data_IF_815109523079
#
_entry.id   IF_815109523079
#
_cell.length_a   1.000
_cell.length_b   1.000
_cell.length_c   1.000
_cell.angle_alpha   90.00
_cell.angle_beta   90.00
_cell.angle_gamma   90.00
#
_symmetry.space_group_name_H-M   'P 1'
#
loop_
_entity.id
_entity.type
_entity.pdbx_description
1 polymer ?
#
# COMPACT_ATOMS: atom_id res chain seq x y z
N UNK A 1 -3.59 -6.77 -4.05
CA UNK A 1 -3.54 -7.17 -2.61
C UNK A 1 -2.42 -6.39 -1.44
N UNK A 2 -1.50 -5.55 -1.69
CA UNK A 2 -0.87 -4.42 -1.51
C UNK A 2 -2.01 -3.20 -0.49
N UNK A 3 -2.84 -2.61 -0.68
CA UNK A 3 -4.09 -1.84 -0.48
C UNK A 3 -4.97 -2.21 0.72
N UNK A 4 -4.96 -3.70 1.12
CA UNK A 4 -5.85 -3.98 2.61
C UNK A 4 -5.04 -4.03 3.45
N UNK A 5 -3.49 -4.64 3.22
CA UNK A 5 -2.28 -4.57 4.09
C UNK A 5 -1.70 -3.42 4.62
N UNK A 6 -1.63 -2.43 3.80
CA UNK A 6 -1.22 -1.18 4.19
C UNK A 6 -2.05 -0.40 4.65
N UNK A 7 -3.65 -0.53 4.45
CA UNK A 7 -4.80 0.26 5.01
C UNK A 7 -4.71 -0.20 6.29
N UNK A 8 -4.88 -1.57 6.47
CA UNK A 8 -4.75 -2.32 8.06
C UNK A 8 -3.58 -1.81 8.87
N UNK A 9 -2.21 -1.71 8.81
CA UNK A 9 -1.21 -0.79 9.16
C UNK A 9 -1.07 0.31 9.68
N UNK A 10 -2.11 1.20 8.79
CA UNK A 10 -2.66 2.69 8.89
C UNK A 10 -3.73 2.50 10.03
N UNK A 11 -4.18 1.85 10.01
CA UNK A 11 -5.81 1.82 10.62
C UNK A 11 -5.30 1.43 12.54
N UNK A 12 -4.42 0.04 11.94
CA UNK A 12 -4.40 -0.33 13.14
C UNK A 12 -2.59 -0.02 13.96
N UNK A 13 -2.24 0.89 13.35
CA UNK A 13 -0.74 1.08 13.66
C UNK A 13 -0.47 1.26 15.01
N UNK A 14 -0.98 2.00 16.05
CA UNK A 14 -0.57 2.31 17.63
C UNK A 14 -1.13 0.68 17.79
N UNK A 15 -2.15 0.12 17.61
CA UNK A 15 -2.47 -1.33 18.34
C UNK A 15 -1.27 -2.79 17.73
N UNK A 16 -0.27 -2.62 16.97
CA UNK A 16 0.14 -3.32 16.38
C UNK A 16 1.66 -3.21 16.43
N UNK A 17 1.83 -1.58 16.50
CA UNK A 17 3.12 -1.65 17.41
C UNK A 17 3.23 -1.55 19.10
N UNK A 18 1.94 -2.10 19.72
CA UNK A 18 2.05 -2.17 20.89
C UNK A 18 1.90 -3.51 21.00
N UNK A 19 0.98 -4.39 20.41
CA UNK A 19 1.52 -5.73 20.46
C UNK A 19 2.92 -6.46 20.11
N UNK A 20 3.47 -5.72 18.95
CA UNK A 20 5.09 -5.69 19.03
C UNK A 20 6.18 -5.52 20.19
N UNK A 21 6.10 -4.15 20.36
CA UNK A 21 6.82 -3.96 21.41
C UNK A 21 6.13 -3.96 22.60
N UNK A 22 5.03 -4.36 23.00
CA UNK A 22 4.66 -4.11 24.60
C UNK A 22 4.82 -2.81 25.27
N UNK A 23 5.06 -1.84 24.79
CA UNK A 23 5.18 -0.22 25.32
C UNK A 23 4.39 0.40 24.68
N UNK A 24 3.10 1.14 25.48
CA UNK A 24 1.97 1.92 24.90
C UNK A 24 2.53 3.15 24.83
N UNK A 25 3.96 3.58 25.23
CA UNK A 25 3.94 5.41 25.36
C UNK A 25 4.62 5.22 24.04
N UNK A 26 5.55 3.92 23.56
CA UNK A 26 6.23 3.71 22.18
C UNK A 26 5.46 3.67 21.05
N UNK A 27 4.47 2.94 21.47
CA UNK A 27 3.62 2.57 20.08
C UNK A 27 2.99 3.92 19.73
N UNK A 28 2.41 4.78 20.75
CA UNK A 28 2.06 5.55 20.54
C UNK A 28 2.36 6.85 20.14
N UNK A 29 4.07 6.97 20.03
CA UNK A 29 5.24 8.04 19.72
C UNK A 29 5.19 7.33 18.36
N UNK A 30 5.54 6.20 18.58
CA UNK A 30 5.99 5.63 16.86
C UNK A 30 4.60 5.34 15.66
N UNK A 31 3.36 5.63 16.11
CA UNK A 31 2.38 5.28 15.13
C UNK A 31 1.99 5.94 13.80
N UNK A 32 2.35 7.25 13.98
CA UNK A 32 2.25 7.99 13.22
C UNK A 32 3.22 8.29 11.70
N UNK A 33 4.61 7.57 12.48
CA UNK A 33 5.62 7.21 11.54
C UNK A 33 5.10 6.05 10.79
N UNK A 34 4.35 4.82 11.61
CA UNK A 34 4.13 3.83 10.74
C UNK A 34 2.95 3.96 9.44
N UNK A 35 2.37 4.71 9.85
CA UNK A 35 1.22 5.34 9.10
C UNK A 35 1.57 5.78 7.90
N UNK A 36 2.68 7.20 8.06
CA UNK A 36 3.00 7.47 6.88
C UNK A 36 3.80 6.26 6.18
N UNK A 37 4.37 5.42 6.33
CA UNK A 37 5.36 4.44 6.09
C UNK A 37 4.01 3.69 5.42
N UNK A 38 3.31 3.57 5.63
CA UNK A 38 2.60 2.50 5.26
C UNK A 38 1.66 3.15 4.34
N UNK A 39 1.07 4.36 3.92
CA UNK A 39 0.70 5.05 2.76
C UNK A 39 1.80 5.39 2.04
N UNK A 40 2.90 5.58 2.18
CA UNK A 40 3.61 5.81 1.19
C UNK A 40 4.26 4.51 0.34
N UNK A 41 3.80 3.34 0.89
CA UNK A 41 4.70 2.38 0.23
C UNK A 41 2.75 1.96 -0.37
N UNK A 42 1.84 2.05 0.29
CA UNK A 42 0.55 2.28 -0.44
C UNK A 42 0.67 2.59 -2.00
N UNK A 43 1.03 3.85 -1.79
CA UNK A 43 1.36 4.72 -3.25
C UNK A 43 2.61 4.65 -4.43
N UNK A 44 3.08 3.76 -3.64
CA UNK A 44 4.15 3.03 -4.18
C UNK A 44 4.05 2.01 -4.86
N UNK A 45 2.91 1.04 -4.16
CA UNK A 45 2.63 -0.53 -4.95
C UNK A 45 1.65 -0.10 -6.15
N UNK A 46 0.77 0.93 -6.37
CA UNK A 46 0.01 2.07 -7.11
C UNK A 46 0.83 1.40 -8.31
N UNK A 47 2.10 1.76 -8.04
CA UNK A 47 3.54 2.46 -9.46
C UNK A 47 4.08 1.06 -9.96
N UNK A 48 3.51 -0.07 -9.38
CA UNK A 48 3.79 -1.25 -10.11
C UNK A 48 3.69 -1.72 -11.66
N UNK A 49 2.14 -1.75 -11.73
CA UNK A 49 1.61 -1.94 -12.88
C UNK A 49 1.84 -1.08 -14.11
N UNK A 50 1.76 0.44 -13.61
CA UNK A 50 2.52 0.90 -14.57
C UNK A 50 3.90 1.24 -15.31
N UNK A 51 4.50 0.85 -14.39
CA UNK A 51 5.96 0.53 -14.52
C UNK A 51 6.27 -0.75 -15.25
N UNK A 52 5.72 -1.83 -15.36
CA UNK A 52 5.71 -3.14 -15.65
C UNK A 52 5.12 -2.77 -17.48
N UNK A 53 3.96 -1.86 -17.51
CA UNK A 53 3.52 -1.38 -19.18
C UNK A 53 4.73 -0.59 -19.72
N UNK A 54 5.38 0.49 -18.89
CA UNK A 54 6.38 1.00 -19.46
C UNK A 54 7.80 -0.03 -19.98
N UNK A 55 7.63 -1.17 -19.43
CA UNK A 55 8.83 -1.73 -19.68
C UNK A 55 8.34 -2.64 -20.78
N UNK A 56 6.87 -3.03 -20.64
CA UNK A 56 6.66 -3.83 -22.16
C UNK A 56 6.46 -2.79 -23.08
N UNK A 57 6.38 -2.20 -23.04
CA UNK A 57 6.55 -0.91 -24.64
C UNK A 57 8.11 -0.43 -24.73
N UNK A 58 9.15 -0.83 -24.05
CA UNK A 58 10.51 -1.10 -24.17
C UNK A 58 10.90 0.59 -23.50
N UNK A 59 9.84 1.73 -22.71
CA UNK A 59 10.02 3.06 -22.38
C UNK A 59 10.60 3.20 -21.25
N UNK A 60 12.09 2.21 -20.86
CA UNK A 60 12.81 2.39 -19.55
C UNK A 60 13.16 3.46 -19.39
N UNK A 61 13.59 4.55 -20.74
CA UNK A 61 13.97 5.95 -20.24
C UNK A 61 13.27 6.91 -19.49
N UNK A 62 12.24 6.67 -19.41
CA UNK A 62 11.29 7.54 -18.62
C UNK A 62 11.09 7.03 -16.70
N UNK A 63 11.11 5.74 -16.64
CA UNK A 63 11.36 5.05 -15.52
C UNK A 63 12.63 5.57 -15.01
N UNK A 64 13.89 5.65 -15.54
CA UNK A 64 15.06 5.83 -15.17
C UNK A 64 15.08 7.56 -15.08
N UNK A 65 14.57 8.20 -15.24
CA UNK A 65 14.83 9.44 -15.33
C UNK A 65 13.82 9.89 -14.18
N UNK A 66 12.56 9.04 -13.80
CA UNK A 66 11.63 9.75 -12.50
C UNK A 66 12.60 9.03 -11.49
N UNK A 67 13.18 7.80 -11.30
CA UNK A 67 14.45 7.36 -10.20
C UNK A 67 15.11 8.76 -9.85
N UNK A 68 15.90 8.89 -10.90
CA UNK A 68 17.14 9.78 -10.44
C UNK A 68 16.44 11.37 -10.12
N UNK A 69 15.40 11.53 -10.78
CA UNK A 69 14.80 12.65 -9.99
C UNK A 69 14.66 12.98 -8.79
N UNK A 70 13.65 11.69 -8.66
CA UNK A 70 13.25 11.05 -6.79
C UNK A 70 14.67 11.03 -5.67
N UNK A 71 15.49 10.87 -6.06
CA UNK A 71 17.11 10.88 -5.75
C UNK A 71 17.50 11.68 -5.19
N UNK A 72 17.21 12.71 -6.43
CA UNK A 72 18.20 14.24 -6.04
C UNK A 72 17.29 14.79 -5.22
N UNK A 73 15.74 14.75 -5.39
CA UNK A 73 14.86 15.34 -4.28
C UNK A 73 14.72 14.54 -2.96
N UNK A 74 14.76 13.20 -2.60
CA UNK A 74 14.92 12.37 -1.47
C UNK A 74 16.08 12.65 -0.56
N UNK A 75 17.02 12.57 -1.33
CA UNK A 75 18.68 12.60 -0.45
C UNK A 75 18.62 14.50 -0.09
N UNK A 76 18.82 15.16 -0.34
CA UNK A 76 18.66 16.17 0.29
C UNK A 76 17.22 16.27 1.41
N UNK A 77 16.21 15.89 0.86
CA UNK A 77 14.95 15.90 1.85
C UNK A 77 15.34 15.64 3.20
N UNK A 78 15.71 14.28 3.17
CA UNK A 78 16.49 13.23 4.05
C UNK A 78 17.52 13.95 5.21
N UNK A 79 18.49 14.34 4.25
CA UNK A 79 19.71 14.96 4.99
C UNK A 79 19.32 15.99 6.01
N UNK A 80 18.28 17.18 5.47
CA UNK A 80 17.31 18.71 6.14
C UNK A 80 16.39 17.70 6.90
N UNK A 81 15.34 16.86 6.33
CA UNK A 81 14.34 16.39 7.65
C UNK A 81 14.89 15.67 8.82
N UNK A 82 15.59 14.68 8.88
CA UNK A 82 15.89 13.97 10.23
C UNK A 82 16.85 14.29 10.97
N UNK A 83 17.84 15.45 10.70
CA UNK A 83 18.55 16.55 12.28
C UNK A 83 17.56 17.01 12.61
N UNK A 84 16.17 17.43 12.01
CA UNK A 84 15.15 18.79 12.71
C UNK A 84 13.95 17.71 13.08
N UNK A 85 13.58 16.99 12.52
CA UNK A 85 12.09 15.98 12.76
C UNK A 85 12.87 14.58 13.07
N UNK A 86 13.43 14.24 12.96
CA UNK A 86 14.07 12.87 13.38
C UNK A 86 13.38 12.11 12.15
N UNK A 87 13.31 10.46 12.67
CA UNK A 87 12.20 9.54 11.90
C UNK A 87 10.96 10.16 10.78
N UNK A 88 9.99 10.84 11.69
CA UNK A 88 9.20 11.41 10.86
C UNK A 88 9.05 12.33 10.03
N UNK A 89 10.45 12.90 10.00
CA UNK A 89 10.64 13.65 8.85
C UNK A 89 11.03 12.77 7.55
N UNK A 90 11.76 11.82 7.54
CA UNK A 90 12.20 11.09 6.50
C UNK A 90 10.82 10.33 6.03
N UNK A 91 9.86 9.62 7.19
CA UNK A 91 8.90 9.25 6.79
C UNK A 91 7.78 9.81 5.79
N UNK A 92 8.06 11.54 5.78
CA UNK A 92 7.19 12.29 5.23
C UNK A 92 7.50 12.30 3.72
N UNK A 93 9.27 12.47 4.18
CA UNK A 93 10.24 12.66 2.57
C UNK A 93 9.30 11.32 1.51
N UNK A 94 9.63 10.20 2.29
CA UNK A 94 8.86 9.13 1.29
C UNK A 94 7.29 8.91 0.80
N UNK A 95 6.73 9.58 1.61
CA UNK A 95 5.42 9.58 1.36
C UNK A 95 5.24 10.90 0.32
N UNK A 96 6.07 12.03 0.43
CA UNK A 96 6.19 12.72 -0.67
C UNK A 96 6.46 12.72 -2.14
N UNK A 97 7.51 11.77 -1.87
CA UNK A 97 7.73 11.11 -3.29
C UNK A 97 6.98 10.17 -3.64
N UNK A 98 6.16 9.42 -3.19
CA UNK A 98 5.72 8.20 -3.74
C UNK A 98 4.45 9.06 -4.23
N UNK A 99 3.68 10.03 -3.44
CA UNK A 99 2.67 11.00 -3.95
C UNK A 99 2.89 11.37 -5.22
N UNK A 100 4.24 12.15 -5.66
CA UNK A 100 4.43 12.49 -6.59
C UNK A 100 4.84 12.02 -7.64
N UNK A 101 5.04 10.62 -7.18
CA UNK A 101 5.38 9.66 -8.48
C UNK A 101 3.91 9.34 -9.14
N UNK A 102 2.72 9.09 -8.22
CA UNK A 102 1.42 8.73 -8.50
C UNK A 102 0.53 9.69 -9.56
N UNK A 103 0.93 11.29 -9.12
CA UNK A 103 0.41 12.65 -9.40
C UNK A 103 1.39 12.56 -10.51
N UNK A 104 2.21 13.03 -10.59
CA UNK A 104 3.33 13.56 -11.78
C UNK A 104 3.37 12.25 -12.68
N UNK A 105 4.56 11.20 -12.48
CA UNK A 105 4.44 10.21 -12.94
C UNK A 105 3.65 10.11 -13.19
N UNK A 106 2.27 9.52 -13.14
CA UNK A 106 1.28 8.98 -14.26
C UNK A 106 0.91 9.52 -15.04
N UNK A 107 0.63 10.99 -14.51
CA UNK A 107 -0.10 11.77 -15.83
C UNK A 107 0.75 12.04 -16.59
N UNK A 108 1.94 11.94 -16.86
CA UNK A 108 3.02 12.13 -18.01
C UNK A 108 3.06 10.70 -18.85
N UNK A 109 3.20 9.76 -17.83
CA UNK A 109 2.80 8.11 -18.82
C UNK A 109 1.72 8.03 -19.08
N UNK A 110 0.42 8.33 -18.98
CA UNK A 110 -0.96 8.50 -19.03
C UNK A 110 -1.01 9.29 -20.48
N UNK A 111 -0.29 10.40 -20.37
CA UNK A 111 -0.80 11.65 -21.44
C UNK A 111 0.00 10.87 -22.96
N UNK A 112 1.16 10.29 -22.63
CA UNK A 112 1.84 9.74 -24.07
C UNK A 112 1.33 8.18 -24.43
N UNK A 113 1.21 7.01 -23.25
CA UNK A 113 0.70 5.94 -23.96
C UNK A 113 -1.09 5.37 -23.70
N UNK A 114 -1.36 5.97 -22.83
CA UNK A 114 -3.05 6.41 -22.75
C UNK A 114 -4.06 7.06 -22.29
N UNK A 115 -3.63 7.98 -23.57
CA UNK A 115 -4.65 9.58 -23.12
C UNK A 115 -5.69 9.40 -22.58
N UNK A 116 -6.73 8.53 -23.25
CA UNK A 116 -8.05 8.46 -22.87
C UNK A 116 -8.39 7.80 -21.59
N UNK A 117 -7.34 6.81 -20.28
CA UNK A 117 -7.60 5.89 -19.82
C UNK A 117 -7.16 6.51 -18.10
N UNK A 118 -6.52 7.89 -18.46
CA UNK A 118 -6.27 9.01 -16.86
C UNK A 118 -7.31 9.03 -15.85
N UNK A 119 -8.55 9.58 -16.15
CA UNK A 119 -9.13 9.49 -14.95
C UNK A 119 -10.09 8.04 -14.69
N UNK A 120 -9.75 6.95 -15.77
CA UNK A 120 -10.83 6.02 -15.17
C UNK A 120 -9.56 5.56 -14.43
N UNK A 121 -8.14 5.39 -14.12
CA UNK A 121 -7.05 4.97 -13.53
C UNK A 121 -7.06 5.30 -12.40
N UNK A 122 -7.51 6.62 -11.71
CA UNK A 122 -7.46 7.29 -10.88
C UNK A 122 -8.45 6.89 -10.03
N UNK A 123 -9.44 7.16 -10.69
CA UNK A 123 -11.03 6.44 -10.39
C UNK A 123 -10.94 4.79 -9.98
N UNK A 124 -10.05 4.17 -10.37
CA UNK A 124 -10.55 2.85 -10.34
C UNK A 124 -9.28 2.30 -9.73
N UNK A 125 -8.31 2.35 -9.72
CA UNK A 125 -6.81 2.10 -9.24
C UNK A 125 -6.38 3.06 -8.31
N UNK A 126 -6.87 3.96 -7.62
CA UNK A 126 -6.59 4.20 -6.51
C UNK A 126 -7.49 4.97 -5.56
N UNK A 127 -8.63 5.39 -6.24
CA UNK A 127 -9.63 6.19 -5.34
C UNK A 127 -10.31 5.23 -4.68
N UNK A 128 -11.44 4.31 -5.58
CA UNK A 128 -12.08 2.87 -5.39
C UNK A 128 -11.10 2.13 -4.25
N UNK A 129 -10.29 1.79 -4.19
CA UNK A 129 -9.47 0.92 -3.30
C UNK A 129 -9.23 1.38 -1.82
N UNK A 130 -9.20 3.01 -2.24
CA UNK A 130 -8.60 3.98 -0.84
C UNK A 130 -10.11 3.51 -0.07
N UNK A 131 -11.25 4.15 -0.68
CA UNK A 131 -12.09 4.42 -0.30
C UNK A 131 -13.04 2.76 -0.03
N UNK A 132 -13.08 2.07 -0.53
CA UNK A 132 -13.37 0.56 -0.30
C UNK A 132 -12.85 -0.18 1.28
N UNK A 133 -11.63 0.05 0.96
CA UNK A 133 -10.69 -0.25 2.46
C UNK A 133 -10.42 0.49 3.30
N UNK A 134 -10.54 1.31 3.51
CA UNK A 134 -10.48 2.59 4.97
C UNK A 134 -11.98 2.62 5.11
N UNK A 135 -12.75 2.57 4.71
CA UNK A 135 -14.46 3.05 5.46
C UNK A 135 -14.82 1.69 6.21
N UNK A 136 -14.84 0.31 5.77
CA UNK A 136 -14.98 -0.54 6.18
C UNK A 136 -13.87 -0.98 7.54
N UNK A 137 -12.62 -0.27 8.18
CA UNK A 137 -11.61 -0.24 8.51
C UNK A 137 -11.90 0.30 9.55
N UNK A 138 -12.04 1.35 9.25
CA UNK A 138 -12.19 3.06 10.18
C UNK A 138 -13.33 2.36 10.82
N UNK A 139 -14.55 1.65 10.69
CA UNK A 139 -15.53 1.56 10.95
C UNK A 139 -14.72 0.43 12.03
N UNK A 140 -14.85 -1.09 11.65
CA UNK A 140 -14.48 -1.89 12.68
C UNK A 140 -13.63 -1.08 13.61
N UNK A 141 -12.56 -0.47 13.64
CA UNK A 141 -11.85 0.16 14.43
C UNK A 141 -12.69 1.07 15.59
N UNK A 142 -13.56 1.69 15.61
CA UNK A 142 -14.91 2.29 16.00
C UNK A 142 -15.62 0.76 17.10
N UNK A 143 -16.00 0.38 16.39
CA UNK A 143 -16.95 -1.03 17.48
C UNK A 143 -15.85 -2.03 17.74
N UNK A 144 -14.93 -2.46 17.74
CA UNK A 144 -14.29 -3.14 18.01
C UNK A 144 -13.25 -3.22 19.62
N UNK A 145 -13.48 -3.95 20.46
CA UNK A 145 -12.99 -3.76 21.52
C UNK A 145 -11.77 -4.74 21.78
N UNK A 146 -10.54 -3.46 21.97
CA UNK A 146 -9.41 -4.29 21.70
C UNK A 146 -9.22 -4.79 23.11
N UNK A 147 -8.43 -6.24 22.89
CA UNK A 147 -8.21 -6.78 24.15
C UNK A 147 -6.84 -6.30 24.71
N UNK A 148 -6.30 -6.40 25.82
CA UNK A 148 -5.08 -5.74 26.51
C UNK A 148 -4.21 -6.43 26.44
N UNK A 149 -4.66 -7.86 26.41
CA UNK A 149 -3.66 -8.85 26.54
C UNK A 149 -2.59 -9.16 25.06
N UNK A 150 -1.49 -8.74 24.86
CA UNK A 150 -0.87 -8.56 23.87
C UNK A 150 -0.58 -9.85 22.88
N UNK A 151 -0.91 -11.15 23.22
CA UNK A 151 -1.00 -12.55 22.35
C UNK A 151 -3.03 -12.37 21.81
N UNK A 152 -3.89 -12.07 22.81
CA UNK A 152 -5.05 -12.06 22.18
C UNK A 152 -5.11 -10.73 21.33
N UNK A 153 -4.51 -9.55 21.46
CA UNK A 153 -4.41 -8.27 20.47
C UNK A 153 -3.73 -8.78 18.99
N UNK A 154 -2.88 -9.57 19.30
CA UNK A 154 -1.88 -10.18 17.99
C UNK A 154 -3.47 -11.18 16.85
N UNK A 155 -3.55 -12.11 18.07
CA UNK A 155 -4.55 -12.61 17.24
C UNK A 155 -5.98 -12.22 16.59
N UNK A 156 -6.23 -11.26 17.42
CA UNK A 156 -7.23 -10.16 16.90
C UNK A 156 -6.84 -9.26 15.27
N UNK A 157 -6.01 -8.72 15.71
CA UNK A 157 -5.57 -7.94 14.49
C UNK A 157 -4.97 -8.90 13.52
N UNK A 158 -4.49 -10.20 13.28
CA UNK A 158 -4.22 -11.23 12.41
C UNK A 158 -5.46 -11.58 11.66
N UNK A 159 -6.77 -11.87 12.48
CA UNK A 159 -7.76 -12.24 12.05
C UNK A 159 -8.39 -11.20 11.03
N UNK A 160 -8.47 -9.87 11.54
CA UNK A 160 -8.90 -8.58 10.94
C UNK A 160 -8.06 -8.65 9.22
N UNK A 161 -6.97 -9.16 9.45
CA UNK A 161 -5.80 -8.94 8.44
C UNK A 161 -6.34 -10.03 7.35
N UNK A 162 -6.40 -11.32 7.88
CA UNK A 162 -6.90 -12.71 6.68
C UNK A 162 -8.46 -11.94 6.37
N UNK A 163 -9.02 -11.65 7.11
CA UNK A 163 -10.94 -11.16 6.95
C UNK A 163 -10.24 -10.50 5.49
N UNK A 164 -9.97 -9.04 5.73
CA UNK A 164 -9.79 -7.63 4.77
C UNK A 164 -8.91 -8.58 3.56
N UNK A 165 -7.76 -9.61 3.94
CA UNK A 165 -7.04 -9.74 2.32
C UNK A 165 -8.67 -10.52 1.79
N UNK A 166 -9.02 -11.68 2.23
CA UNK A 166 -9.79 -12.30 2.45
C UNK A 166 -11.37 -11.92 1.31
N UNK A 167 -11.71 -10.18 1.76
CA UNK A 167 -12.78 -9.60 1.27
C UNK A 167 -12.27 -8.85 0.00
N UNK A 168 -10.77 -8.28 -0.10
CA UNK A 168 -10.31 -8.02 -1.15
C UNK A 168 -9.91 -9.07 -2.26
N UNK A 169 -9.53 -10.09 -2.04
CA UNK A 169 -9.27 -11.28 -3.00
C UNK A 169 -11.01 -11.35 -3.63
N UNK A 170 -12.00 -11.15 -3.02
CA UNK A 170 -13.27 -11.54 -3.40
C UNK A 170 -13.91 -10.58 -4.22
N UNK A 171 -13.74 -9.22 -3.49
CA UNK A 171 -14.00 -8.01 -4.38
C UNK A 171 -13.18 -7.50 -5.80
N UNK A 172 -12.05 -7.65 -6.32
CA UNK A 172 -11.08 -8.27 -7.26
C UNK A 172 -11.43 -8.92 -8.27
N UNK A 173 -11.86 -8.22 -9.57
CA UNK A 173 -12.47 -9.37 -10.83
C UNK A 173 -11.28 -10.50 -10.96
N UNK A 174 -10.07 -9.58 -11.04
CA UNK A 174 -8.75 -9.93 -11.62
C UNK A 174 -7.95 -11.11 -10.82
N UNK A 175 -8.39 -11.24 -9.48
CA UNK A 175 -7.95 -11.97 -8.64
C UNK A 175 -8.87 -13.70 -8.62
N UNK A 176 -10.23 -13.17 -8.86
CA UNK A 176 -11.02 -14.30 -9.11
C UNK A 176 -10.98 -15.36 -10.37
N UNK A 177 -10.53 -14.69 -11.63
CA UNK A 177 -10.03 -14.75 -12.73
C UNK A 177 -8.88 -16.02 -12.74
N UNK A 178 -7.84 -15.20 -11.83
CA UNK A 178 -6.17 -15.69 -11.72
C UNK A 178 -6.40 -16.80 -10.82
N UNK A 179 -7.24 -16.87 -10.31
CA UNK A 179 -7.82 -18.02 -8.89
C UNK A 179 -7.97 -19.16 -9.60
N UNK A 180 -9.34 -18.99 -10.43
CA UNK A 180 -9.84 -19.71 -11.12
C UNK A 180 -8.81 -20.68 -12.30
N UNK A 181 -8.24 -19.50 -12.40
CA UNK A 181 -7.28 -20.66 -14.39
C UNK A 181 -6.16 -21.27 -13.36
N UNK A 182 -5.27 -20.86 -11.84
CA UNK A 182 -4.56 -21.61 -10.75
C UNK A 182 -5.16 -22.80 -10.42
N UNK A 183 -6.78 -22.83 -10.15
CA UNK A 183 -7.45 -24.09 -9.62
C UNK A 183 -8.00 -25.42 -10.70
N UNK A 184 -7.95 -24.98 -12.23
CA UNK A 184 -7.93 -25.69 -13.11
C UNK A 184 -6.51 -26.11 -13.48
N UNK A 185 -5.67 -25.20 -13.28
CA UNK A 185 -4.17 -26.05 -13.52
C UNK A 185 -3.79 -26.79 -12.31
N UNK A 186 -4.13 -26.80 -11.03
CA UNK A 186 -4.03 -27.96 -10.25
C UNK A 186 -4.71 -28.97 -10.15
N UNK A 187 -6.34 -28.83 -10.45
CA UNK A 187 -6.79 -30.16 -10.79
C UNK A 187 -6.96 -30.33 -11.78
N UNK A 188 -6.12 -30.30 -13.16
CA UNK A 188 -5.94 -30.93 -14.16
C UNK A 188 -4.59 -31.66 -13.81
N UNK A 189 -3.32 -30.79 -13.40
CA UNK A 189 -2.54 -32.00 -12.67
C UNK A 189 -2.70 -32.86 -11.98
N UNK A 190 -3.65 -32.76 -11.09
CA UNK A 190 -4.23 -34.05 -9.98
C UNK A 190 -5.02 -34.82 -10.48
N UNK A 191 -5.42 -34.75 -12.34
CA UNK A 191 -6.11 -36.12 -12.74
C UNK A 191 -5.55 -36.74 -13.95
N UNK A 192 -4.25 -35.99 -14.12
CA UNK A 192 -3.71 -36.46 -14.96
C UNK A 192 -1.98 -37.07 -14.36
N UNK A 193 -1.69 -37.39 -13.29
CA UNK A 193 -0.77 -37.91 -12.77
C UNK A 193 -1.58 -39.03 -11.88
#
# INVERSE_FOLDING_TARGET
MLTPAALMMAVFAEPLLYAWTGNADLANQTAPLLVLLALGTLCNGFMYIPYMTQLAHGWTGFAVRMNIVAVIFIVPAILWAVPRFGAIGAAWAWLALNAGYVLLGMHFMHRRLLPGEKWRWYRDAVFKPLIIGSVPLLILRQWIVLPQNRVAMAGVLAGIALVAMAAVLWAVPVSREFLRLQFKALRGRALNG
#
